data_IF_340159732669
#
_entry.id   IF_340159732669
#
_cell.length_a   1.000
_cell.length_b   1.000
_cell.length_c   1.000
_cell.angle_alpha   90.00
_cell.angle_beta   90.00
_cell.angle_gamma   90.00
#
_symmetry.space_group_name_H-M   'P 1'
#
loop_
_entity.id
_entity.type
_entity.pdbx_description
1 polymer ?
#
# COMPACT_ATOMS: atom_id res chain seq x y z
N UNK A 1 35.62 3.31 11.26
CA UNK A 1 34.74 3.30 10.61
C UNK A 1 33.72 2.53 11.86
N UNK A 2 32.63 3.21 12.06
CA UNK A 2 31.35 3.25 13.06
C UNK A 2 30.25 2.76 12.12
N UNK A 3 30.39 0.88 11.75
CA UNK A 3 29.58 0.16 11.32
C UNK A 3 27.51 0.71 11.91
N UNK A 4 27.02 0.90 10.82
CA UNK A 4 25.42 1.21 11.00
C UNK A 4 24.99 0.60 11.89
N UNK A 5 24.19 0.67 13.52
CA UNK A 5 23.82 0.49 14.38
C UNK A 5 22.45 0.45 13.38
N UNK A 6 21.94 -1.52 13.49
CA UNK A 6 20.44 -2.15 12.94
C UNK A 6 19.14 -1.09 13.53
N UNK A 7 18.52 -0.12 12.16
CA UNK A 7 17.38 0.09 13.38
C UNK A 7 16.93 -0.63 13.88
N UNK A 8 16.17 -0.81 15.13
CA UNK A 8 15.92 -1.51 15.98
C UNK A 8 14.06 -1.78 16.10
N UNK A 9 13.78 -1.22 15.08
CA UNK A 9 12.79 -1.26 14.59
C UNK A 9 12.60 -2.59 13.12
N UNK A 10 13.54 -2.80 12.56
CA UNK A 10 13.83 -3.71 11.77
C UNK A 10 12.56 -5.48 11.97
N UNK A 11 13.01 -5.90 13.54
CA UNK A 11 12.57 -6.66 13.67
C UNK A 11 10.66 -6.74 13.70
N UNK A 12 10.32 -5.34 13.92
CA UNK A 12 8.78 -4.92 13.41
C UNK A 12 8.49 -5.07 12.12
N UNK A 13 9.47 -4.54 11.27
CA UNK A 13 8.91 -3.94 10.08
C UNK A 13 9.06 -5.63 9.54
N UNK A 14 9.63 -6.37 9.49
CA UNK A 14 10.32 -7.91 9.18
C UNK A 14 8.15 -8.57 9.49
N UNK A 15 8.16 -8.57 10.88
CA UNK A 15 6.74 -8.96 11.68
C UNK A 15 5.78 -8.53 10.73
N UNK A 16 5.97 -7.29 10.51
CA UNK A 16 4.52 -6.63 9.71
C UNK A 16 4.18 -6.65 8.16
N UNK A 17 5.40 -7.05 7.67
CA UNK A 17 5.39 -7.87 6.10
C UNK A 17 5.16 -8.83 6.03
N UNK A 18 5.13 -9.73 7.19
CA UNK A 18 4.17 -11.32 7.21
C UNK A 18 3.52 -11.28 7.65
N UNK A 19 2.94 -10.44 8.20
CA UNK A 19 1.56 -10.53 8.61
C UNK A 19 0.75 -9.53 7.95
N UNK A 20 0.85 -9.42 6.60
CA UNK A 20 0.31 -9.45 5.29
C UNK A 20 -0.56 -10.45 4.33
N UNK A 21 0.49 -11.71 4.64
CA UNK A 21 -0.42 -13.20 3.96
C UNK A 21 -0.95 -13.83 5.32
N UNK A 22 -1.09 -13.04 6.63
CA UNK A 22 -1.97 -13.95 7.62
C UNK A 22 -3.23 -14.23 7.49
N UNK A 23 -3.86 -15.60 8.09
CA UNK A 23 -5.14 -15.98 7.34
C UNK A 23 -6.07 -15.17 7.73
N UNK A 24 -6.29 -14.95 9.21
CA UNK A 24 -6.47 -13.70 9.67
C UNK A 24 -6.85 -12.00 9.04
N UNK A 25 -8.21 -11.83 8.09
CA UNK A 25 -8.14 -10.89 7.32
C UNK A 25 -8.09 -9.67 8.84
N UNK A 26 -8.28 -9.98 9.72
CA UNK A 26 -8.23 -8.25 10.56
C UNK A 26 -6.70 -8.75 10.55
N UNK A 27 -5.41 -9.57 10.95
CA UNK A 27 -4.37 -9.40 10.90
C UNK A 27 -3.69 -8.60 9.59
N UNK A 28 -4.13 -8.88 8.39
CA UNK A 28 -3.95 -8.48 7.32
C UNK A 28 -3.99 -7.11 7.07
N UNK A 29 -5.75 -6.78 7.16
CA UNK A 29 -5.63 -5.34 7.75
C UNK A 29 -4.98 -4.39 8.35
N UNK A 30 -4.79 -4.73 9.38
CA UNK A 30 -3.89 -4.28 10.50
C UNK A 30 -2.24 -4.27 10.20
N UNK A 31 -2.08 -5.29 9.38
CA UNK A 31 -0.64 -4.86 8.81
C UNK A 31 -0.58 -3.99 8.37
N UNK A 32 -1.56 -3.82 7.04
CA UNK A 32 -1.39 -3.07 6.08
C UNK A 32 -1.61 -1.86 6.78
N UNK A 33 -2.23 -1.06 7.69
CA UNK A 33 -2.08 0.04 8.64
C UNK A 33 -0.87 0.39 9.28
N UNK A 34 -0.45 -0.59 10.14
CA UNK A 34 0.77 -0.80 10.67
C UNK A 34 2.19 -0.13 9.56
N UNK A 35 2.07 -1.05 8.47
CA UNK A 35 3.31 -1.00 7.46
C UNK A 35 2.94 0.22 7.25
N UNK A 36 2.01 0.72 6.96
CA UNK A 36 2.14 2.40 5.94
C UNK A 36 1.79 3.45 6.80
N UNK A 37 2.07 2.91 8.01
CA UNK A 37 1.74 4.24 9.27
C UNK A 37 3.22 4.31 9.54
N UNK A 38 4.38 3.53 9.29
CA UNK A 38 5.91 3.47 9.85
C UNK A 38 6.40 5.35 9.13
N UNK A 39 6.94 5.29 10.40
CA UNK A 39 7.74 6.87 9.71
C UNK A 39 9.27 6.64 9.51
N UNK A 40 9.40 6.52 8.02
CA UNK A 40 10.67 5.49 7.16
C UNK A 40 10.37 6.44 5.67
N UNK A 41 11.38 6.67 5.68
CA UNK A 41 11.96 7.33 4.32
C UNK A 41 10.96 7.27 3.19
N UNK A 42 10.69 8.30 2.65
CA UNK A 42 9.55 8.03 1.62
C UNK A 42 10.03 7.20 0.00
N UNK A 43 11.39 7.36 0.15
CA UNK A 43 12.13 6.62 -0.71
C UNK A 43 11.75 4.92 -0.47
N UNK A 44 11.64 4.55 0.72
CA UNK A 44 11.78 3.11 1.44
C UNK A 44 10.00 2.57 1.67
N UNK A 45 9.22 3.35 1.82
CA UNK A 45 7.43 3.47 1.77
C UNK A 45 7.27 3.03 0.08
N UNK A 46 7.91 3.94 -0.60
CA UNK A 46 7.77 3.50 -2.30
C UNK A 46 8.15 2.36 -2.65
N UNK A 47 9.28 1.76 -2.49
CA UNK A 47 10.58 1.03 -2.93
C UNK A 47 10.09 -0.54 -2.59
N UNK A 48 9.99 -0.53 -1.32
CA UNK A 48 9.64 -1.84 -0.23
C UNK A 48 8.19 -2.16 0.05
N UNK A 49 7.66 -0.94 0.66
CA UNK A 49 6.11 -1.30 1.37
C UNK A 49 4.92 -1.20 0.05
N UNK A 50 4.89 -0.11 -0.60
CA UNK A 50 4.03 -0.23 -1.37
C UNK A 50 4.09 -1.54 -2.43
N UNK A 51 4.61 -1.83 -3.25
CA UNK A 51 4.93 -3.43 -3.89
C UNK A 51 4.46 -4.54 -2.82
N UNK A 52 4.36 -4.30 -1.81
CA UNK A 52 4.17 -5.44 -0.40
C UNK A 52 2.37 -5.22 -0.50
N UNK A 53 1.82 -4.02 -0.58
CA UNK A 53 0.12 -3.49 -0.22
C UNK A 53 -0.30 -3.98 -1.05
N UNK A 54 0.43 -3.34 -2.57
CA UNK A 54 -0.20 -2.96 -3.25
C UNK A 54 -1.25 -4.79 -4.31
N UNK A 55 -0.82 -6.39 -4.09
CA UNK A 55 -1.49 -7.14 -3.96
C UNK A 55 -3.10 -7.03 -3.40
N UNK A 56 -2.82 -6.86 -2.03
CA UNK A 56 -3.96 -6.46 -1.34
C UNK A 56 -5.14 -5.99 -1.83
N UNK A 57 -5.31 -5.37 -2.78
CA UNK A 57 -5.90 -4.21 -3.76
C UNK A 57 -6.92 -5.85 -4.02
N UNK A 58 -6.67 -6.98 -4.55
CA UNK A 58 -7.07 -8.21 -4.47
C UNK A 58 -7.54 -9.56 -3.37
N UNK A 59 -7.39 -8.35 -2.36
CA UNK A 59 -7.79 -9.95 -0.84
C UNK A 59 -9.11 -10.43 -1.16
N UNK A 60 -9.27 -11.39 -0.69
CA UNK A 60 -10.23 -12.03 -0.31
C UNK A 60 -11.46 -11.15 0.46
N UNK A 61 -10.76 -10.66 1.22
CA UNK A 61 -11.80 -9.70 2.19
C UNK A 61 -12.10 -8.39 2.13
N UNK A 62 -12.72 -7.65 1.62
CA UNK A 62 -13.78 -6.57 1.24
C UNK A 62 -12.90 -5.30 1.95
N UNK A 63 -12.75 -5.70 3.40
CA UNK A 63 -12.41 -5.22 4.08
C UNK A 63 -10.76 -4.99 4.41
N UNK A 64 -10.28 -5.39 3.89
CA UNK A 64 -8.74 -5.55 3.10
C UNK A 64 -8.28 -5.17 2.50
N UNK A 65 -9.09 -5.05 1.23
CA UNK A 65 -9.39 -4.63 -0.56
C UNK A 65 -9.48 -2.91 0.16
N UNK A 66 -10.38 -2.70 0.97
CA UNK A 66 -10.39 -0.74 0.65
C UNK A 66 -9.75 -0.28 1.64
N UNK A 67 -8.78 -1.12 2.36
CA UNK A 67 -8.25 -0.76 3.34
C UNK A 67 -6.55 -0.17 3.00
N UNK A 68 -6.15 -1.10 2.08
CA UNK A 68 -5.17 -0.99 0.96
C UNK A 68 -5.08 -0.35 -0.17
N UNK A 69 -6.60 0.13 -0.47
CA UNK A 69 -6.81 1.81 -1.35
C UNK A 69 -6.71 2.78 -0.80
N UNK A 70 -7.40 2.59 0.35
CA UNK A 70 -7.24 3.92 1.22
C UNK A 70 -5.98 4.38 1.25
N UNK A 71 -4.90 3.36 1.61
CA UNK A 71 -3.64 3.20 2.75
C UNK A 71 -2.85 4.07 0.86
N UNK A 72 -2.73 3.03 -0.10
CA UNK A 72 -1.99 3.59 -1.36
C UNK A 72 -2.32 4.64 -1.67
N UNK A 73 -3.50 5.21 -1.57
CA UNK A 73 -4.07 6.50 -1.97
C UNK A 73 -3.54 8.00 -1.26
N UNK A 74 -2.87 7.62 0.13
CA UNK A 74 -2.20 8.30 0.51
C UNK A 74 -0.59 8.62 0.41
N UNK A 75 -0.57 7.47 -0.37
CA UNK A 75 0.91 7.27 -0.47
C UNK A 75 1.07 6.76 -2.09
N UNK A 76 0.76 7.93 -2.94
CA UNK A 76 0.70 7.21 -4.50
C UNK A 76 1.90 6.77 -4.95
N UNK A 77 3.01 7.07 -4.51
CA UNK A 77 4.16 7.30 -4.99
C UNK A 77 4.62 5.50 -5.34
N UNK A 78 4.84 4.96 -6.64
CA UNK A 78 5.08 3.37 -6.80
C UNK A 78 3.91 3.20 -7.11
N UNK A 79 2.81 2.96 -7.20
CA UNK A 79 1.67 2.31 -6.91
C UNK A 79 1.49 2.13 -8.78
N UNK A 80 1.30 1.33 -9.15
CA UNK A 80 1.19 0.84 -10.92
C UNK A 80 -0.47 1.27 -11.27
N UNK A 81 -0.90 1.85 -12.21
CA UNK A 81 -2.12 1.98 -13.01
C UNK A 81 -2.41 1.01 -13.15
N UNK A 82 -1.85 -0.11 -13.84
CA UNK A 82 -2.62 -0.84 -14.60
C UNK A 82 -2.75 -1.85 -13.30
N UNK A 83 -2.44 -2.16 -12.46
CA UNK A 83 -2.68 -3.02 -11.11
C UNK A 83 -4.12 -2.60 -10.48
N UNK A 84 -3.98 -1.13 -9.91
CA UNK A 84 -4.94 -0.18 -9.92
C UNK A 84 -6.25 -0.61 -10.61
N UNK A 85 -6.33 -0.60 -12.21
CA UNK A 85 -7.09 -0.15 -13.43
C UNK A 85 -7.78 -1.92 -12.75
N UNK A 86 -6.79 -2.84 -12.88
CA UNK A 86 -7.46 -4.75 -12.86
C UNK A 86 -7.78 -4.68 -11.81
N UNK A 87 -7.84 -4.04 -10.67
CA UNK A 87 -8.40 -4.22 -9.24
C UNK A 87 -9.62 -3.67 -9.30
N UNK A 88 -10.18 -2.12 -9.70
CA UNK A 88 -11.10 -1.09 -10.02
C UNK A 88 -12.57 -2.76 -11.11
N UNK A 89 -11.80 -2.93 -12.37
CA UNK A 89 -12.32 -3.87 -13.19
C UNK A 89 -13.08 -5.08 -12.62
N UNK A 90 -12.57 -5.41 -11.87
CA UNK A 90 -12.49 -7.02 -10.84
C UNK A 90 -13.41 -6.82 -9.34
N UNK A 91 -13.94 -5.59 -8.74
CA UNK A 91 -13.98 -5.08 -7.80
C UNK A 91 -15.67 -5.52 -7.77
N UNK A 92 -16.18 -6.66 -6.90
CA UNK A 92 -17.71 -6.53 -7.14
C UNK A 92 -18.33 -5.75 -5.79
N UNK A 93 -17.35 -5.35 -4.45
CA UNK A 93 -18.00 -4.13 -3.83
C UNK A 93 -18.18 -2.54 -3.95
N UNK A 94 -19.37 -2.54 -4.18
CA UNK A 94 -19.20 -0.85 -4.90
C UNK A 94 -18.84 0.05 -3.69
N UNK A 95 -18.93 0.16 -2.31
CA UNK A 95 -18.29 0.75 -1.59
C UNK A 95 -16.54 0.01 -1.59
N UNK A 96 -16.01 -0.73 -1.77
CA UNK A 96 -14.98 -0.40 -2.02
C UNK A 96 -14.06 -0.10 -3.53
N UNK A 97 -15.25 -0.26 -4.60
CA UNK A 97 -15.19 0.44 -6.13
C UNK A 97 -14.55 1.78 -5.51
N UNK A 98 -15.08 2.49 -4.73
CA UNK A 98 -15.76 3.79 -5.02
C UNK A 98 -13.67 4.50 -4.22
N UNK A 99 -13.11 3.40 -3.16
CA UNK A 99 -12.07 3.54 -2.64
C UNK A 99 -11.08 3.50 -3.91
N UNK A 100 -11.15 2.21 -4.97
CA UNK A 100 -10.14 2.12 -6.25
C UNK A 100 -10.31 2.86 -6.91
N UNK A 101 -11.40 3.41 -7.06
CA UNK A 101 -11.33 4.53 -7.98
C UNK A 101 -10.46 6.04 -7.43
N UNK A 102 -11.09 6.35 -6.27
CA UNK A 102 -9.96 7.37 -5.30
C UNK A 102 -8.81 7.45 -5.35
N UNK A 103 -8.40 6.32 -5.39
CA UNK A 103 -7.13 5.91 -5.54
C UNK A 103 -6.22 6.18 -7.23
N UNK A 104 -6.99 5.15 -7.82
CA UNK A 104 -6.19 5.60 -9.13
C UNK A 104 -6.56 7.27 -9.63
N UNK A 105 -7.72 8.00 -9.37
CA UNK A 105 -7.98 9.46 -9.48
C UNK A 105 -6.12 10.23 -8.74
N UNK A 106 -6.04 9.94 -7.60
CA UNK A 106 -4.72 10.10 -7.15
C UNK A 106 -3.44 9.60 -7.72
N UNK A 107 -3.45 8.82 -8.25
CA UNK A 107 -2.40 8.20 -8.67
C UNK A 107 -2.08 8.55 -10.14
N UNK A 108 -2.96 8.85 -10.67
CA UNK A 108 -2.76 9.90 -11.84
C UNK A 108 -2.60 11.24 -11.61
N UNK A 109 -3.27 11.95 -10.90
CA UNK A 109 -3.07 13.30 -10.27
C UNK A 109 -1.40 13.19 -10.16
N UNK A 110 -0.96 12.23 -9.30
CA UNK A 110 0.42 12.33 -8.67
C UNK A 110 1.62 12.09 -10.20
N UNK A 111 1.38 11.61 -11.01
CA UNK A 111 2.07 11.42 -12.15
C UNK A 111 1.79 12.87 -12.93
N UNK A 112 0.94 13.53 -13.16
CA UNK A 112 0.79 14.86 -13.88
C UNK A 112 1.63 15.64 -12.92
N UNK A 113 1.96 15.42 -11.49
CA UNK A 113 2.42 16.76 -10.53
C UNK A 113 3.87 16.50 -11.04
N UNK A 114 4.27 15.20 -10.76
CA UNK A 114 5.94 14.78 -10.29
C UNK A 114 6.03 14.52 -12.27
N UNK A 115 5.18 14.82 -13.12
CA UNK A 115 6.00 15.28 -14.35
C UNK A 115 6.18 16.89 -15.09
N UNK A 116 5.54 17.41 -14.13
CA UNK A 116 5.63 19.13 -14.01
C UNK A 116 6.48 19.60 -13.72
N UNK A 117 7.83 18.85 -12.72
CA UNK A 117 8.82 19.01 -12.03
C UNK A 117 10.21 18.56 -12.72
N UNK A 118 9.73 18.15 -13.92
CA UNK A 118 11.16 17.50 -14.43
C UNK A 118 11.47 18.40 -16.29
#
# INVERSE_FOLDING_TARGET
MLGKIPDGREPVVELLKRSLRDPSRKVRRFAVDSLMDLDVEPRRRREEFVPLVLPLLRDPSQLVRRRAAYRLGNSPGGVSIDAVARALLEEPDPPTRKWIEKLLRRVLRARQEGGMDR
#
